data_IF_653208117760
#
_entry.id   IF_653208117760
#
_cell.length_a   1.000
_cell.length_b   1.000
_cell.length_c   1.000
_cell.angle_alpha   90.00
_cell.angle_beta   90.00
_cell.angle_gamma   90.00
#
_symmetry.space_group_name_H-M   'P 1'
#
loop_
_entity.id
_entity.type
_entity.pdbx_description
1 polymer ?
#
# COMPACT_ATOMS: atom_id res chain seq x y z
N UNK A 1 -9.17 -38.63 -17.66
CA UNK A 1 -8.33 -39.46 -19.11
C UNK A 1 -7.05 -38.16 -18.23
N UNK A 2 -5.81 -39.16 -18.23
CA UNK A 2 -4.74 -38.38 -17.42
C UNK A 2 -4.09 -37.75 -18.44
N UNK A 3 -3.83 -36.58 -17.92
CA UNK A 3 -2.79 -35.82 -18.82
C UNK A 3 -1.46 -36.50 -20.03
N UNK A 4 -1.05 -37.33 -19.60
CA UNK A 4 0.01 -38.40 -20.56
C UNK A 4 -1.14 -38.97 -21.55
N UNK A 5 -2.75 -39.34 -21.77
CA UNK A 5 -3.22 -39.89 -22.63
C UNK A 5 -3.55 -38.70 -23.43
N UNK A 6 -4.05 -37.07 -23.33
CA UNK A 6 -3.81 -36.15 -24.00
C UNK A 6 -2.62 -35.86 -24.72
N UNK A 7 -1.39 -35.78 -23.93
CA UNK A 7 -0.68 -35.55 -25.08
C UNK A 7 0.03 -36.88 -25.95
N UNK A 8 -0.16 -37.30 -25.66
CA UNK A 8 0.20 -39.21 -26.53
C UNK A 8 -0.66 -39.05 -27.76
N UNK A 9 -2.33 -38.65 -27.40
CA UNK A 9 -3.41 -38.63 -28.17
C UNK A 9 -2.77 -37.72 -29.47
N UNK A 10 -2.63 -36.05 -28.81
CA UNK A 10 -2.10 -34.98 -29.59
C UNK A 10 -1.02 -35.21 -30.64
N UNK A 11 0.36 -35.72 -30.08
CA UNK A 11 1.26 -36.13 -30.69
C UNK A 11 1.05 -37.21 -31.77
N UNK A 12 0.23 -38.05 -31.58
CA UNK A 12 0.07 -39.07 -32.77
C UNK A 12 -0.73 -38.55 -33.93
N UNK A 13 -1.61 -37.70 -33.94
CA UNK A 13 -1.53 -36.43 -35.21
C UNK A 13 -0.67 -36.03 -36.13
N UNK A 14 -0.07 -35.95 -35.94
CA UNK A 14 1.34 -34.69 -35.80
C UNK A 14 2.71 -35.82 -36.64
N UNK A 15 3.00 -35.43 -38.18
CA UNK A 15 3.75 -36.18 -38.81
C UNK A 15 5.34 -35.95 -38.01
N UNK A 16 5.90 -36.47 -36.81
CA UNK A 16 7.20 -36.21 -36.79
C UNK A 16 8.02 -37.56 -36.11
N UNK A 17 9.49 -37.42 -35.98
CA UNK A 17 10.03 -38.61 -35.79
C UNK A 17 9.57 -39.22 -34.36
N UNK A 18 9.56 -40.26 -34.33
CA UNK A 18 9.61 -41.01 -32.80
C UNK A 18 10.57 -40.99 -31.78
N UNK A 19 12.21 -40.38 -32.25
CA UNK A 19 12.73 -39.58 -31.05
C UNK A 19 12.59 -38.66 -30.83
N UNK A 20 11.85 -37.29 -31.61
CA UNK A 20 11.22 -35.78 -31.32
C UNK A 20 10.17 -35.66 -30.54
N UNK A 21 9.23 -36.95 -30.90
CA UNK A 21 8.45 -37.23 -29.89
C UNK A 21 8.56 -37.27 -28.24
N UNK A 22 9.41 -38.87 -28.17
CA UNK A 22 10.05 -38.85 -26.98
C UNK A 22 10.82 -37.68 -26.30
N UNK A 23 11.15 -36.84 -26.87
CA UNK A 23 12.00 -35.31 -26.62
C UNK A 23 10.72 -34.76 -25.64
N UNK A 24 9.77 -34.64 -27.14
CA UNK A 24 9.02 -33.74 -26.44
C UNK A 24 7.84 -33.62 -25.29
N UNK A 25 7.41 -35.07 -25.26
CA UNK A 25 7.25 -35.73 -24.28
C UNK A 25 7.90 -35.57 -23.12
N UNK A 26 9.33 -35.96 -22.56
CA UNK A 26 10.45 -35.80 -21.63
C UNK A 26 9.90 -34.31 -21.34
N UNK A 27 10.08 -33.14 -22.27
CA UNK A 27 10.15 -31.73 -21.86
C UNK A 27 9.06 -31.52 -21.15
N UNK A 28 7.77 -32.27 -22.34
CA UNK A 28 6.06 -31.87 -21.59
C UNK A 28 6.12 -32.42 -19.62
N UNK A 29 6.65 -33.22 -20.06
CA UNK A 29 6.88 -34.24 -18.50
C UNK A 29 7.07 -33.70 -17.28
N UNK A 30 8.26 -32.99 -17.46
CA UNK A 30 9.27 -32.34 -16.48
C UNK A 30 8.71 -30.86 -16.28
N UNK A 31 8.21 -29.86 -17.46
CA UNK A 31 7.26 -28.99 -16.87
C UNK A 31 6.01 -29.18 -16.50
N UNK A 32 5.27 -30.18 -17.11
CA UNK A 32 4.27 -30.54 -15.72
C UNK A 32 4.80 -31.11 -14.67
N UNK A 33 5.58 -31.48 -13.97
CA UNK A 33 5.72 -32.10 -13.15
C UNK A 33 6.60 -30.89 -12.03
N UNK A 34 7.37 -30.25 -12.71
CA UNK A 34 7.15 -28.41 -12.14
C UNK A 34 6.28 -27.83 -11.96
N UNK A 35 4.66 -27.91 -12.96
CA UNK A 35 4.33 -26.90 -12.43
C UNK A 35 3.00 -27.72 -11.24
N UNK A 36 2.82 -28.79 -11.65
CA UNK A 36 2.48 -29.87 -10.04
C UNK A 36 3.17 -29.53 -8.72
N UNK A 37 4.12 -29.45 -8.86
CA UNK A 37 4.93 -29.11 -7.09
C UNK A 37 4.99 -27.59 -7.27
N UNK A 38 5.25 -26.63 -8.27
CA UNK A 38 4.70 -25.36 -7.91
C UNK A 38 3.29 -24.84 -7.20
N UNK A 39 2.30 -25.89 -7.85
CA UNK A 39 1.17 -26.05 -7.07
C UNK A 39 0.72 -26.42 -6.17
N UNK A 40 1.70 -27.21 -5.43
CA UNK A 40 1.83 -28.29 -4.60
C UNK A 40 2.05 -27.25 -3.41
N UNK A 41 3.35 -26.53 -3.62
CA UNK A 41 4.43 -25.45 -2.44
C UNK A 41 3.14 -24.36 -2.43
N UNK A 42 2.14 -24.16 -3.36
CA UNK A 42 1.47 -22.55 -3.40
C UNK A 42 0.17 -23.23 -2.13
N UNK A 43 -0.41 -24.77 -2.45
CA UNK A 43 -1.33 -25.10 -1.79
C UNK A 43 -1.32 -25.01 -0.37
N UNK A 44 0.27 -25.95 -0.34
CA UNK A 44 0.98 -26.02 1.43
C UNK A 44 1.12 -24.50 1.88
N UNK A 45 1.54 -23.84 1.11
CA UNK A 45 1.80 -22.17 1.68
C UNK A 45 0.38 -21.67 1.93
N UNK A 46 -1.01 -21.99 1.00
CA UNK A 46 -2.13 -21.60 1.43
C UNK A 46 -2.60 -22.18 2.65
N UNK A 47 -2.22 -23.28 3.10
CA UNK A 47 -2.77 -24.04 3.97
C UNK A 47 -1.82 -23.46 5.14
N UNK A 48 -0.41 -23.62 5.35
CA UNK A 48 0.41 -23.02 6.43
C UNK A 48 -0.15 -21.23 6.24
N UNK A 49 -0.59 -20.88 5.60
CA UNK A 49 -1.01 -19.36 5.54
C UNK A 49 -2.85 -19.36 6.48
N UNK A 50 -3.29 -20.01 5.57
CA UNK A 50 -4.80 -20.30 6.24
C UNK A 50 -4.97 -20.94 7.91
N UNK A 51 -3.88 -21.88 8.71
CA UNK A 51 -4.11 -22.09 9.97
C UNK A 51 -3.61 -20.74 10.53
N UNK A 52 -2.85 -20.13 9.92
CA UNK A 52 -2.37 -18.77 10.81
C UNK A 52 -3.08 -17.60 10.73
N UNK A 53 -3.49 -17.60 9.59
CA UNK A 53 -4.41 -16.14 9.04
C UNK A 53 -5.70 -16.91 7.91
N UNK A 54 -6.58 -17.71 9.01
CA UNK A 54 -8.00 -18.28 8.35
C UNK A 54 -9.03 -16.88 8.31
N UNK A 55 -9.10 -15.91 8.86
CA UNK A 55 -9.90 -14.64 8.68
C UNK A 55 -9.48 -13.75 7.92
N UNK A 56 -8.54 -13.50 7.29
CA UNK A 56 -7.82 -12.36 6.72
C UNK A 56 -8.16 -12.48 5.23
N UNK A 57 -8.71 -13.30 5.02
CA UNK A 57 -9.22 -13.54 3.05
C UNK A 57 -9.58 -12.04 2.58
N UNK A 58 -10.35 -11.50 3.20
CA UNK A 58 -11.09 -10.18 2.57
C UNK A 58 -10.95 -8.73 3.31
N UNK A 59 -10.05 -8.86 3.90
CA UNK A 59 -9.26 -7.16 4.73
C UNK A 59 -7.67 -7.29 4.25
N UNK A 60 -7.22 -6.08 3.78
CA UNK A 60 -5.76 -5.82 3.50
C UNK A 60 -5.61 -6.22 5.01
N UNK A 61 -4.25 -7.11 4.97
CA UNK A 61 -3.41 -7.56 6.30
C UNK A 61 -2.79 -6.55 7.04
N UNK A 62 -3.28 -6.00 7.45
CA UNK A 62 -2.99 -4.74 8.07
C UNK A 62 -2.05 -4.96 9.34
N UNK A 63 -2.07 -6.15 9.62
CA UNK A 63 -1.34 -7.21 10.77
C UNK A 63 -0.15 -7.93 10.53
N UNK A 64 0.13 -7.77 8.97
CA UNK A 64 1.45 -8.01 8.31
C UNK A 64 2.13 -6.85 8.60
N UNK A 65 1.25 -5.61 8.65
CA UNK A 65 1.95 -3.85 8.65
C UNK A 65 2.46 -3.84 10.30
N UNK A 66 1.73 -4.64 10.72
CA UNK A 66 1.96 -3.95 12.18
C UNK A 66 2.94 -5.55 13.24
N UNK A 67 2.68 -6.84 12.46
CA UNK A 67 3.55 -7.67 13.61
C UNK A 67 4.61 -8.73 12.96
N UNK A 68 4.48 -8.86 11.50
CA UNK A 68 5.09 -10.02 10.81
C UNK A 68 6.40 -8.97 10.30
N UNK A 69 6.45 -7.88 10.37
CA UNK A 69 7.84 -7.08 10.05
C UNK A 69 8.22 -6.90 11.56
N UNK A 70 7.81 -7.56 12.37
CA UNK A 70 8.31 -7.03 14.16
C UNK A 70 9.62 -8.19 14.02
N UNK A 71 9.91 -9.08 14.06
CA UNK A 71 10.59 -10.06 13.75
C UNK A 71 11.70 -10.02 12.71
N UNK A 72 11.69 -9.60 11.67
CA UNK A 72 12.50 -9.09 10.26
C UNK A 72 13.45 -8.06 10.63
N UNK A 73 12.77 -6.80 11.48
CA UNK A 73 13.57 -5.49 11.29
C UNK A 73 13.24 -5.06 12.38
N UNK A 74 14.05 -5.61 13.45
CA UNK A 74 14.01 -4.35 14.52
C UNK A 74 14.67 -2.95 14.87
N UNK A 75 13.66 -2.30 14.26
CA UNK A 75 14.39 -0.56 14.00
C UNK A 75 14.86 -0.44 15.24
N UNK A 76 14.54 0.64 15.80
CA UNK A 76 15.32 1.27 17.05
C UNK A 76 14.31 1.61 18.28
N UNK A 77 14.08 1.64 19.62
CA UNK A 77 13.96 1.61 20.44
C UNK A 77 13.57 3.44 20.49
N UNK A 78 12.36 3.70 20.74
CA UNK A 78 12.26 5.16 21.25
C UNK A 78 12.76 5.39 22.69
N UNK A 79 12.87 6.46 22.42
CA UNK A 79 13.11 6.88 23.94
C UNK A 79 11.70 7.60 24.37
N UNK A 80 11.36 7.50 25.33
CA UNK A 80 10.06 7.54 26.16
C UNK A 80 10.02 8.60 26.78
N UNK A 81 11.34 9.36 27.54
CA UNK A 81 11.94 10.30 28.12
C UNK A 81 12.17 11.54 27.13
N UNK A 82 11.73 11.63 26.09
CA UNK A 82 11.68 12.60 24.97
C UNK A 82 10.23 13.80 25.25
N UNK A 83 10.51 15.18 25.42
CA UNK A 83 9.61 16.15 26.05
C UNK A 83 8.82 16.69 24.45
N UNK A 84 7.65 15.94 24.30
CA UNK A 84 6.39 16.52 23.25
C UNK A 84 6.11 17.44 23.40
N UNK A 85 6.45 18.58 24.81
CA UNK A 85 5.64 19.67 24.79
C UNK A 85 6.65 20.91 23.83
N UNK A 86 7.89 20.40 23.48
CA UNK A 86 8.99 20.98 22.39
C UNK A 86 8.43 20.56 20.88
N UNK A 87 7.30 20.26 20.65
CA UNK A 87 7.04 20.57 19.21
C UNK A 87 7.29 21.26 18.15
N UNK A 88 7.38 22.75 18.35
CA UNK A 88 8.01 23.73 18.10
C UNK A 88 9.54 24.04 17.30
N UNK A 89 10.54 22.76 18.30
CA UNK A 89 11.46 22.87 18.25
C UNK A 89 11.70 21.49 17.36
N UNK A 90 11.65 21.99 15.70
CA UNK A 90 11.87 20.63 15.00
C UNK A 90 13.45 19.94 14.93
N UNK A 91 14.95 20.63 15.22
CA UNK A 91 16.21 20.37 15.31
C UNK A 91 16.02 18.90 16.51
N UNK A 92 15.09 19.37 17.66
CA UNK A 92 15.21 19.00 19.23
C UNK A 92 14.61 18.26 18.78
N UNK A 93 12.99 17.68 18.07
CA UNK A 93 12.66 16.42 17.53
C UNK A 93 12.67 15.30 16.86
N UNK A 94 13.67 16.16 15.70
CA UNK A 94 14.50 15.06 14.53
C UNK A 94 15.59 14.59 15.20
N UNK A 95 16.41 14.83 16.11
CA UNK A 95 17.90 14.96 16.74
C UNK A 95 17.18 13.79 17.88
N UNK A 96 16.39 13.97 18.69
CA UNK A 96 16.33 13.02 19.27
C UNK A 96 15.92 11.62 18.75
N UNK A 97 15.77 10.04 20.00
CA UNK A 97 15.53 9.08 19.72
C UNK A 97 13.50 9.67 19.66
N UNK A 98 12.99 10.88 19.38
CA UNK A 98 11.36 10.70 19.20
C UNK A 98 11.03 9.87 17.90
N UNK A 99 9.85 9.94 17.93
CA UNK A 99 8.55 9.94 16.77
C UNK A 99 8.91 10.44 15.73
N UNK A 100 9.65 11.24 15.80
CA UNK A 100 10.22 12.20 14.63
C UNK A 100 11.64 12.15 14.60
N UNK A 101 12.86 11.11 15.33
CA UNK A 101 13.57 11.04 14.79
C UNK A 101 14.08 10.68 13.31
N UNK A 102 15.31 11.07 12.98
CA UNK A 102 15.60 11.56 11.66
C UNK A 102 16.43 9.68 11.59
N UNK A 103 16.31 8.77 11.94
CA UNK A 103 16.86 7.27 12.36
C UNK A 103 16.03 6.21 11.34
N UNK A 104 14.61 6.89 11.23
CA UNK A 104 13.60 6.39 10.60
C UNK A 104 13.02 7.10 9.74
N UNK A 105 12.97 7.01 8.51
CA UNK A 105 12.69 8.41 7.38
C UNK A 105 13.27 8.88 7.12
N UNK A 106 13.06 9.30 6.08
CA UNK A 106 13.36 10.76 5.01
C UNK A 106 13.67 11.81 5.95
N UNK A 107 14.94 12.61 5.99
CA UNK A 107 15.33 14.14 6.88
C UNK A 107 14.54 15.05 5.64
N UNK A 108 13.33 15.43 6.68
CA UNK A 108 12.74 16.89 6.01
C UNK A 108 13.62 17.93 5.33
N UNK A 109 14.81 18.07 4.98
CA UNK A 109 15.36 19.07 4.26
C UNK A 109 15.91 18.53 3.24
N UNK A 110 15.84 17.19 2.78
CA UNK A 110 16.63 16.58 1.54
C UNK A 110 15.88 16.14 0.42
N UNK A 111 15.32 17.01 0.24
CA UNK A 111 14.61 16.08 -0.85
C UNK A 111 14.93 16.38 -2.23
N UNK A 112 16.32 16.56 -2.49
CA UNK A 112 16.75 16.69 -3.96
C UNK A 112 17.53 15.31 -3.54
N UNK A 113 17.81 14.39 -2.00
CA UNK A 113 18.75 13.82 -2.22
C UNK A 113 17.73 12.08 -1.48
N UNK A 114 16.88 11.86 -1.78
CA UNK A 114 15.48 10.80 -1.41
C UNK A 114 15.60 10.12 -2.78
N UNK A 115 16.32 10.44 -4.01
CA UNK A 115 16.30 9.06 -5.03
C UNK A 115 17.41 8.50 -4.93
N UNK A 116 18.76 9.29 -4.48
CA UNK A 116 19.97 8.84 -4.49
C UNK A 116 20.40 7.95 -3.55
N UNK A 117 19.98 7.79 -2.16
CA UNK A 117 20.20 7.62 -0.73
C UNK A 117 19.30 6.56 -0.04
N UNK A 118 18.39 5.78 -0.78
CA UNK A 118 17.58 4.99 -0.23
C UNK A 118 17.77 3.86 0.83
N UNK A 119 18.69 3.73 1.46
CA UNK A 119 19.00 2.88 1.96
C UNK A 119 20.09 3.42 3.73
N UNK A 120 19.93 3.15 4.73
CA UNK A 120 20.18 3.34 5.87
C UNK A 120 21.10 2.80 6.72
N UNK A 121 21.82 2.62 7.31
CA UNK A 121 22.10 2.08 8.88
C UNK A 121 21.16 2.42 9.86
N UNK A 122 21.53 1.47 10.91
CA UNK A 122 20.69 1.60 12.02
C UNK A 122 21.02 3.03 12.69
N UNK A 123 21.99 3.11 12.93
CA UNK A 123 22.16 4.56 13.16
C UNK A 123 22.21 5.96 12.90
N UNK A 124 21.73 5.87 11.54
CA UNK A 124 21.94 6.72 10.69
C UNK A 124 23.13 7.18 10.02
N UNK A 125 24.35 7.08 10.62
CA UNK A 125 25.37 7.27 10.31
C UNK A 125 25.96 7.35 8.30
N UNK A 126 25.44 5.85 8.07
CA UNK A 126 25.74 5.42 6.15
C UNK A 126 24.47 5.53 5.66
N UNK A 127 24.27 6.55 4.69
CA UNK A 127 23.29 6.65 3.66
C UNK A 127 23.99 6.31 2.18
N UNK A 128 23.51 5.27 1.68
CA UNK A 128 24.15 4.68 0.77
C UNK A 128 22.88 4.37 -0.25
N UNK A 129 22.99 4.26 -1.63
CA UNK A 129 21.96 4.18 -2.43
C UNK A 129 21.74 2.13 -3.18
N UNK A 130 22.86 1.62 -2.42
CA UNK A 130 22.44 0.49 -2.24
C UNK A 130 22.25 -0.07 -0.80
N UNK A 131 21.29 -1.35 -0.76
CA UNK A 131 21.26 -2.45 0.46
C UNK A 131 23.16 -3.44 1.07
N UNK A 132 22.78 -3.76 2.39
CA UNK A 132 23.83 -4.57 2.62
C UNK A 132 25.34 -3.99 2.84
N UNK A 133 25.39 -3.01 2.45
CA UNK A 133 26.63 -1.89 3.32
C UNK A 133 26.83 -2.00 4.50
N UNK A 134 27.85 -2.12 5.50
CA UNK A 134 28.16 -2.29 6.16
C UNK A 134 28.36 -0.76 7.00
N UNK A 135 27.64 -0.80 8.14
CA UNK A 135 28.20 0.93 8.74
C UNK A 135 29.63 0.64 9.73
N UNK A 136 30.25 1.52 9.21
CA UNK A 136 31.99 1.49 10.56
C UNK A 136 31.63 1.75 11.89
N UNK A 137 30.26 2.54 12.48
CA UNK A 137 30.32 2.85 13.46
C UNK A 137 29.08 2.21 14.40
N UNK A 138 28.21 1.39 13.94
CA UNK A 138 27.35 0.61 14.04
C UNK A 138 27.05 -1.09 13.61
N UNK A 139 27.79 -1.07 12.41
CA UNK A 139 27.89 -2.44 12.01
C UNK A 139 27.17 -3.04 11.46
N UNK A 140 26.14 -2.24 11.73
CA UNK A 140 24.84 -3.15 10.48
C UNK A 140 24.75 -2.49 9.75
N UNK A 141 24.23 -3.59 8.64
CA UNK A 141 23.72 -3.07 7.18
C UNK A 141 22.75 -1.86 6.69
N UNK A 142 23.21 -1.73 5.73
CA UNK A 142 22.19 -0.43 5.24
C UNK A 142 20.87 -0.99 4.78
N UNK A 143 19.71 -0.53 4.60
CA UNK A 143 18.05 -0.81 5.32
C UNK A 143 17.70 -0.11 4.49
N UNK A 144 16.15 -0.33 3.51
CA UNK A 144 15.60 0.73 2.55
C UNK A 144 15.09 1.42 3.83
N UNK A 145 15.04 2.79 3.91
CA UNK A 145 14.35 3.69 5.03
C UNK A 145 13.03 3.92 4.94
N UNK A 146 12.55 3.30 4.24
CA UNK A 146 10.75 3.11 3.99
C UNK A 146 10.31 2.21 5.06
N UNK A 147 11.51 0.96 5.11
CA UNK A 147 11.23 -0.22 5.85
C UNK A 147 11.73 -0.32 7.70
N UNK A 148 12.35 0.74 8.14
CA UNK A 148 13.10 1.56 9.22
C UNK A 148 11.62 2.11 10.39
N UNK A 149 11.54 0.93 11.31
CA UNK A 149 10.66 1.26 12.21
C UNK A 149 11.08 1.98 13.34
N UNK A 150 10.26 2.52 14.27
CA UNK A 150 10.36 3.15 15.99
C UNK A 150 9.24 1.63 16.43
N UNK A 151 10.16 2.02 17.49
CA UNK A 151 9.07 0.88 19.00
C UNK A 151 9.05 1.34 20.03
N UNK A 152 7.96 1.59 20.76
CA UNK A 152 8.24 1.47 22.31
C UNK A 152 8.12 0.44 22.67
N UNK A 153 8.89 0.39 24.12
CA UNK A 153 9.09 -0.74 25.01
C UNK A 153 7.94 -1.06 26.10
N UNK A 154 7.45 -1.65 26.42
CA UNK A 154 6.47 -1.38 27.62
C UNK A 154 6.92 -2.96 28.52
N UNK A 155 7.95 -2.58 29.56
CA UNK A 155 8.82 -3.49 30.27
C UNK A 155 8.06 -4.58 31.37
N UNK A 156 6.84 -3.79 31.80
CA UNK A 156 5.82 -5.06 33.11
C UNK A 156 4.77 -5.71 32.64
N UNK A 157 4.33 -4.95 31.44
CA UNK A 157 2.56 -4.85 30.37
C UNK A 157 2.57 -5.38 29.66
N UNK A 158 1.46 -6.08 29.17
CA UNK A 158 1.31 -6.09 27.62
C UNK A 158 -0.03 -5.25 27.22
N UNK A 159 -0.30 -5.15 26.35
CA UNK A 159 -1.67 -4.43 25.22
C UNK A 159 -2.07 -5.51 24.84
N UNK A 160 -3.49 -4.92 24.50
CA UNK A 160 -3.81 -6.14 22.91
C UNK A 160 -3.57 -5.61 21.74
N UNK A 161 -3.13 -6.52 20.92
CA UNK A 161 -2.83 -6.10 19.75
C UNK A 161 -4.27 -5.65 18.85
N UNK A 162 -3.73 -4.24 18.15
CA UNK A 162 -5.33 -3.89 17.80
C UNK A 162 -6.18 -4.71 16.65
N UNK A 163 -5.21 -5.52 15.83
CA UNK A 163 -6.21 -5.98 14.92
C UNK A 163 -6.56 -7.22 15.20
N UNK A 164 -6.13 -7.89 16.20
CA UNK A 164 -6.83 -9.00 17.10
C UNK A 164 -7.53 -8.53 17.63
N UNK A 165 -7.82 -7.80 18.47
CA UNK A 165 -8.89 -6.70 19.44
C UNK A 165 -10.07 -6.22 18.50
N UNK A 166 -9.85 -5.99 17.52
CA UNK A 166 -10.84 -5.54 16.74
C UNK A 166 -11.24 -6.54 16.26
N UNK A 167 -10.76 -7.73 15.68
CA UNK A 167 -11.52 -8.80 15.37
C UNK A 167 -12.17 -9.62 16.40
N UNK A 168 -12.01 -9.71 17.45
CA UNK A 168 -12.49 -10.33 18.71
C UNK A 168 -13.52 -9.10 19.03
N UNK A 169 -13.76 -8.30 18.57
CA UNK A 169 -14.72 -7.06 19.21
C UNK A 169 -15.93 -7.66 18.22
N UNK A 170 -15.44 -7.67 17.04
CA UNK A 170 -16.59 -7.76 15.87
C UNK A 170 -16.92 -9.55 15.70
N UNK A 171 -16.60 -10.30 16.47
CA UNK A 171 -16.90 -11.64 16.49
C UNK A 171 -16.89 -12.25 17.65
N UNK A 172 -17.76 -10.78 18.98
CA UNK A 172 -18.56 -11.52 20.18
C UNK A 172 -19.61 -12.03 20.28
N UNK A 173 -19.07 -13.00 21.53
CA UNK A 173 -21.20 -14.15 21.61
C UNK A 173 -22.49 -13.13 21.96
N UNK A 174 -22.97 -12.59 21.49
CA UNK A 174 -23.73 -11.84 21.53
C UNK A 174 -24.88 -11.92 22.85
N UNK A 175 -24.71 -13.75 23.41
CA UNK A 175 -25.44 -13.90 24.77
C UNK A 175 -24.72 -13.67 25.89
N UNK A 176 -22.97 -13.38 25.51
CA UNK A 176 -22.18 -13.12 26.59
C UNK A 176 -22.32 -11.54 27.06
N UNK A 177 -22.94 -11.09 26.38
CA UNK A 177 -23.51 -9.41 26.91
C UNK A 177 -23.36 -8.52 25.75
N UNK A 178 -23.51 -7.07 26.00
CA UNK A 178 -23.76 -6.03 24.96
C UNK A 178 -22.07 -6.02 24.67
N UNK A 179 -21.99 -5.96 23.29
CA UNK A 179 -20.48 -5.10 22.94
C UNK A 179 -20.31 -4.40 23.85
N UNK A 180 -20.65 -3.20 23.75
CA UNK A 180 -20.16 -2.02 24.83
C UNK A 180 -19.69 -2.16 25.93
N UNK A 181 -20.23 -2.99 26.86
CA UNK A 181 -19.73 -3.63 28.09
C UNK A 181 -18.50 -4.34 28.39
N UNK A 182 -18.27 -4.76 27.07
CA UNK A 182 -16.99 -5.57 27.00
C UNK A 182 -15.54 -4.47 26.62
N UNK A 183 -16.37 -3.63 25.96
CA UNK A 183 -15.46 -2.57 25.58
C UNK A 183 -14.89 -1.53 26.42
N UNK A 184 -16.48 -1.36 27.03
CA UNK A 184 -16.21 -0.20 28.26
C UNK A 184 -15.11 -0.34 29.68
N UNK A 185 -14.92 -2.37 29.70
CA UNK A 185 -14.21 -2.71 30.68
C UNK A 185 -12.47 -3.07 30.24
N UNK A 186 -12.76 -2.44 28.76
CA UNK A 186 -11.30 -3.15 28.16
C UNK A 186 -10.74 -1.32 27.84
N UNK A 187 -11.91 -0.03 27.75
CA UNK A 187 -11.15 1.00 26.85
C UNK A 187 -11.63 1.89 27.95
N UNK A 188 -12.64 1.98 28.21
CA UNK A 188 -13.41 3.78 28.98
C UNK A 188 -13.00 4.02 30.07
N UNK A 189 -12.49 5.10 30.28
CA UNK A 189 -12.34 5.82 31.54
C UNK A 189 -13.33 5.96 32.41
N UNK A 190 -14.39 5.61 32.19
CA UNK A 190 -15.68 5.62 32.89
C UNK A 190 -15.55 5.06 34.65
N UNK A 191 -16.06 5.50 35.11
CA UNK A 191 -15.73 5.09 37.01
C UNK A 191 -17.08 4.49 36.91
N UNK A 192 -17.61 3.15 36.23
CA UNK A 192 -18.45 2.60 36.66
C UNK A 192 -18.70 1.71 37.65
N UNK A 193 -18.97 2.02 38.96
CA UNK A 193 -19.21 1.35 40.09
C UNK A 193 -19.44 0.09 40.05
N UNK A 194 -19.90 -0.54 39.16
CA UNK A 194 -20.08 -2.01 38.90
C UNK A 194 -20.22 -2.26 37.64
N UNK A 195 -18.58 -2.62 37.14
CA UNK A 195 -18.39 -3.40 35.99
C UNK A 195 -18.17 -4.56 36.34
N UNK A 196 -19.71 -5.12 35.71
CA UNK A 196 -18.89 -6.75 35.64
C UNK A 196 -18.18 -7.44 34.26
N UNK A 197 -16.60 -8.06 34.50
CA UNK A 197 -15.67 -8.81 33.60
C UNK A 197 -14.40 -7.96 34.39
N UNK A 198 -13.41 -8.89 33.44
CA UNK A 198 -12.08 -8.49 33.65
C UNK A 198 -11.87 -7.52 33.20
N UNK A 199 -10.63 -6.93 34.07
CA UNK A 199 -10.17 -5.40 33.15
C UNK A 199 -8.55 -6.06 32.47
N UNK A 200 -8.12 -4.81 31.54
CA UNK A 200 -6.76 -5.15 31.69
C UNK A 200 -5.78 -5.32 32.11
N UNK A 201 -6.02 -5.70 33.52
CA UNK A 201 -4.94 -5.87 34.72
C UNK A 201 -5.29 -7.33 34.78
N UNK A 202 -6.22 -7.81 35.05
CA UNK A 202 -6.83 -9.15 35.29
C UNK A 202 -6.17 -10.18 33.84
N UNK A 203 -6.53 -9.24 32.66
CA UNK A 203 -6.49 -10.36 31.57
C UNK A 203 -4.61 -10.16 31.36
N UNK A 204 -3.81 -9.70 32.42
CA UNK A 204 -2.58 -9.96 32.08
C UNK A 204 -1.51 -11.94 32.65
N UNK A 205 -2.89 -12.22 32.93
CA UNK A 205 -2.74 -13.37 33.41
C UNK A 205 -3.01 -14.37 32.46
N UNK A 206 -2.37 -15.45 31.52
CA UNK A 206 -2.95 -16.03 30.41
C UNK A 206 -4.20 -17.02 30.96
N UNK A 207 -4.21 -17.65 31.88
CA UNK A 207 -5.26 -18.30 32.19
C UNK A 207 -6.82 -17.51 32.34
N UNK A 208 -6.86 -16.32 33.04
CA UNK A 208 -7.50 -15.35 33.01
C UNK A 208 -8.46 -15.01 31.65
N UNK A 209 -7.05 -14.69 30.61
CA UNK A 209 -7.21 -14.71 29.19
C UNK A 209 -7.73 -15.28 28.77
N UNK A 210 -7.83 -16.69 28.97
CA UNK A 210 -8.42 -17.89 28.53
C UNK A 210 -9.68 -18.21 28.83
N UNK A 211 -9.99 -17.69 29.60
CA UNK A 211 -11.57 -17.66 30.20
C UNK A 211 -12.18 -16.39 29.85
N UNK A 212 -11.98 -15.41 29.73
CA UNK A 212 -12.33 -14.40 28.94
C UNK A 212 -12.28 -14.52 27.76
N UNK A 213 -11.70 -15.51 26.57
CA UNK A 213 -11.79 -15.93 25.22
C UNK A 213 -13.22 -16.55 25.10
N UNK A 214 -13.16 -17.56 26.23
CA UNK A 214 -14.51 -18.97 25.72
C UNK A 214 -15.68 -18.43 26.80
N UNK A 215 -15.82 -17.25 27.46
CA UNK A 215 -16.76 -16.59 27.71
C UNK A 215 -17.44 -16.11 26.26
N UNK A 216 -16.47 -14.96 26.29
CA UNK A 216 -16.98 -13.52 25.32
C UNK A 216 -16.55 -13.70 23.89
N UNK A 217 -15.66 -15.23 23.19
CA UNK A 217 -15.81 -14.83 21.49
C UNK A 217 -17.31 -15.72 21.43
N UNK A 218 -17.66 -15.72 20.00
CA UNK A 218 -18.34 -16.28 19.01
C UNK A 218 -17.98 -17.83 19.05
N UNK A 219 -19.25 -19.09 19.17
CA UNK A 219 -18.87 -20.43 19.31
C UNK A 219 -18.14 -20.85 17.96
N UNK A 220 -18.29 -20.17 16.65
CA UNK A 220 -17.68 -20.27 15.36
C UNK A 220 -15.92 -19.91 15.36
N UNK A 221 -15.65 -18.82 16.29
CA UNK A 221 -14.34 -18.63 16.17
C UNK A 221 -13.33 -18.44 17.46
N UNK A 222 -13.99 -19.25 18.41
CA UNK A 222 -13.31 -19.46 19.75
C UNK A 222 -12.09 -20.22 19.62
N UNK A 223 -11.86 -21.41 19.12
CA UNK A 223 -10.83 -21.97 18.20
C UNK A 223 -10.04 -21.05 17.95
N UNK A 224 -10.26 -20.13 16.91
CA UNK A 224 -9.38 -19.25 16.61
C UNK A 224 -8.67 -18.14 17.48
N UNK A 225 -9.39 -17.88 18.21
CA UNK A 225 -9.06 -17.04 19.04
C UNK A 225 -7.73 -17.64 20.19
N UNK A 226 -8.16 -18.92 20.94
CA UNK A 226 -7.84 -19.99 21.59
C UNK A 226 -6.51 -20.21 20.74
N UNK A 227 -6.20 -20.71 19.46
CA UNK A 227 -4.85 -20.68 18.79
C UNK A 227 -4.59 -19.70 18.67
N UNK A 228 -4.46 -18.66 18.69
CA UNK A 228 -3.86 -17.05 18.62
C UNK A 228 -3.54 -16.42 19.67
N UNK A 229 -3.64 -17.13 21.16
CA UNK A 229 -3.75 -16.56 22.12
C UNK A 229 -2.41 -15.59 22.94
N UNK A 230 -1.10 -16.76 22.21
CA UNK A 230 0.21 -16.14 22.40
C UNK A 230 0.29 -14.45 21.57
N UNK A 231 -0.16 -14.22 20.66
CA UNK A 231 -0.58 -12.96 19.52
C UNK A 231 -1.03 -12.13 19.97
N UNK A 232 -1.78 -12.21 20.93
CA UNK A 232 -3.27 -11.91 21.26
C UNK A 232 -2.82 -10.17 22.54
N UNK A 233 -1.89 -10.18 23.12
CA UNK A 233 -0.87 -9.38 23.53
C UNK A 233 0.38 -9.03 23.50
N UNK A 234 0.96 -7.72 23.23
CA UNK A 234 2.30 -7.32 22.40
C UNK A 234 2.76 -6.23 24.04
N UNK A 235 4.05 -6.37 23.85
CA UNK A 235 4.73 -5.36 24.79
C UNK A 235 5.63 -4.42 23.89
N UNK A 236 5.90 -4.79 22.87
CA UNK A 236 6.44 -3.79 22.12
C UNK A 236 5.61 -2.96 20.88
N UNK A 237 5.23 -2.09 20.86
CA UNK A 237 4.57 -1.15 20.01
C UNK A 237 5.15 -0.58 18.98
N UNK A 238 5.15 -1.14 17.78
CA UNK A 238 5.47 -0.54 16.23
C UNK A 238 5.16 0.92 16.00
N UNK A 239 5.96 1.98 15.34
CA UNK A 239 5.52 3.32 15.37
C UNK A 239 5.97 3.19 13.35
N UNK A 240 5.21 3.35 13.04
CA UNK A 240 5.02 3.50 11.19
C UNK A 240 6.33 4.68 11.16
N UNK A 241 6.60 4.48 9.97
CA UNK A 241 7.82 5.83 9.43
C UNK A 241 7.44 7.59 9.18
N UNK A 242 7.82 8.55 9.55
CA UNK A 242 7.60 9.10 9.93
C UNK A 242 7.14 9.70 8.03
N UNK A 243 7.68 9.17 7.79
CA UNK A 243 7.09 9.65 5.85
C UNK A 243 5.38 9.32 5.42
N UNK A 244 5.23 8.62 6.21
CA UNK A 244 3.72 8.17 6.44
C UNK A 244 2.78 8.80 7.46
N UNK A 245 3.15 9.84 7.92
CA UNK A 245 3.11 10.91 8.71
C UNK A 245 3.26 12.19 9.39
N UNK A 246 3.16 13.02 8.05
CA UNK A 246 3.74 14.33 7.87
C UNK A 246 4.07 15.21 9.08
N UNK A 247 5.14 15.79 9.43
CA UNK A 247 5.19 16.84 10.54
C UNK A 247 5.80 17.81 9.94
N UNK A 248 5.77 18.95 10.53
CA UNK A 248 6.28 20.25 9.51
C UNK A 248 6.28 21.26 10.63
N UNK A 249 7.02 22.62 11.10
CA UNK A 249 6.97 23.61 11.72
C UNK A 249 6.78 24.50 10.54
N UNK A 250 6.34 25.44 10.45
CA UNK A 250 6.40 26.89 9.69
C UNK A 250 6.89 27.96 10.75
N UNK A 251 7.80 28.47 10.53
CA UNK A 251 8.29 29.90 11.25
C UNK A 251 7.58 31.05 10.12
N UNK A 252 6.66 31.46 10.67
CA UNK A 252 5.73 33.24 10.12
C UNK A 252 6.47 34.57 11.10
N UNK A 253 7.14 35.27 9.88
CA UNK A 253 7.60 36.38 10.61
C UNK A 253 6.42 37.49 11.89
N UNK A 254 7.07 37.49 12.62
CA UNK A 254 6.03 37.80 14.21
C UNK A 254 5.23 37.15 14.43
N UNK A 255 5.14 35.80 14.17
CA UNK A 255 4.39 34.84 15.01
C UNK A 255 5.02 34.19 15.24
N UNK A 256 4.33 32.86 16.52
CA UNK A 256 4.80 31.78 17.18
C UNK A 256 4.82 30.97 15.79
N UNK A 257 6.46 29.82 15.86
CA UNK A 257 5.99 29.02 15.04
C UNK A 257 4.59 27.89 15.13
N UNK A 258 4.33 27.62 13.55
CA UNK A 258 2.83 27.14 13.73
C UNK A 258 3.65 25.64 13.24
N UNK A 259 2.96 24.55 14.17
CA UNK A 259 3.21 23.11 14.15
C UNK A 259 1.98 22.33 12.86
N UNK A 260 2.52 21.93 11.96
CA UNK A 260 1.00 21.12 11.38
C UNK A 260 1.61 19.68 11.13
N UNK A 261 0.92 18.98 11.83
CA UNK A 261 1.28 17.30 12.01
C UNK A 261 0.01 16.32 11.64
N UNK A 262 0.14 15.01 10.97
CA UNK A 262 -0.66 14.20 10.84
C UNK A 262 -1.10 13.86 12.47
N UNK A 263 -2.98 13.31 12.08
CA UNK A 263 -3.72 13.05 13.24
C UNK A 263 -2.83 11.98 14.23
N UNK A 264 -2.13 10.69 13.59
CA UNK A 264 -1.37 9.81 14.18
C UNK A 264 -0.01 9.99 14.58
N UNK A 265 0.30 11.42 14.71
CA UNK A 265 1.30 11.74 15.64
C UNK A 265 0.92 11.77 17.03
N UNK A 266 -0.25 12.50 17.49
CA UNK A 266 -1.05 12.93 18.39
C UNK A 266 -1.31 11.58 19.07
N UNK A 267 -1.54 10.43 18.17
CA UNK A 267 -1.85 9.51 19.09
C UNK A 267 -0.48 8.64 19.59
N UNK A 268 0.38 8.73 18.74
CA UNK A 268 1.79 7.98 19.23
C UNK A 268 2.32 9.30 20.59
N UNK A 269 2.11 10.35 20.68
CA UNK A 269 2.62 10.90 21.66
C UNK A 269 1.91 10.63 22.65
N UNK A 270 0.84 10.48 22.66
CA UNK A 270 -0.26 10.06 24.37
C UNK A 270 -0.14 8.58 24.39
N UNK A 271 0.39 7.99 23.61
CA UNK A 271 1.07 6.32 23.93
C UNK A 271 2.32 6.71 24.21
N UNK A 272 3.01 7.01 23.84
CA UNK A 272 5.06 7.53 24.49
C UNK A 272 4.27 7.75 26.62
N UNK A 273 3.45 9.29 26.08
CA UNK A 273 3.21 9.62 27.82
C UNK A 273 2.85 8.14 28.39
N UNK A 274 1.96 7.72 28.28
CA UNK A 274 1.54 6.62 29.02
C UNK A 274 2.50 5.28 29.23
N UNK A 275 3.29 4.96 28.10
CA UNK A 275 4.37 4.41 28.58
C UNK A 275 5.40 4.37 29.20
N UNK A 276 5.35 6.20 29.03
CA UNK A 276 6.76 6.59 30.22
C UNK A 276 6.33 6.41 31.83
N UNK A 277 5.02 6.54 31.85
CA UNK A 277 4.52 6.48 32.86
C UNK A 277 4.78 4.92 33.89
N UNK A 278 4.57 4.14 32.80
CA UNK A 278 4.31 2.47 33.58
C UNK A 278 5.60 2.18 33.63
N UNK A 279 6.61 2.34 32.58
CA UNK A 279 7.76 2.11 32.88
C UNK A 279 8.46 2.98 34.17
N UNK A 280 8.39 4.20 34.49
CA UNK A 280 8.56 4.60 35.60
C UNK A 280 7.97 3.95 37.09
N UNK A 281 6.96 3.50 36.71
CA UNK A 281 6.27 2.77 38.05
C UNK A 281 7.02 1.80 39.03
N UNK A 282 7.76 2.34 40.26
CA UNK A 282 8.28 1.78 40.81
C UNK A 282 7.52 0.83 41.63
N UNK A 283 6.24 0.48 41.58
CA UNK A 283 5.30 -0.85 42.29
C UNK A 283 4.72 -0.12 43.45
N UNK A 284 4.21 0.99 43.45
CA UNK A 284 4.06 1.61 44.64
C UNK A 284 2.54 2.51 44.29
N UNK A 285 2.33 2.31 43.24
CA UNK A 285 1.44 2.83 42.25
C UNK A 285 -0.05 2.29 42.48
N UNK A 286 -1.38 3.08 42.17
CA UNK A 286 -2.37 2.58 42.36
C UNK A 286 -2.36 1.57 41.37
N UNK A 287 -3.76 0.40 41.49
CA UNK A 287 -3.82 -0.56 40.46
C UNK A 287 -5.07 0.72 39.35
N UNK A 288 -5.41 1.41 39.89
CA UNK A 288 -6.54 2.50 38.97
C UNK A 288 -5.17 2.87 37.91
N UNK A 289 -4.56 3.72 38.72
CA UNK A 289 -3.16 4.54 37.45
C UNK A 289 -2.78 3.72 36.16
N UNK A 290 -2.35 2.01 37.04
CA UNK A 290 -1.98 1.43 35.60
C UNK A 290 -2.84 0.92 35.00
N UNK A 291 -4.16 0.32 35.25
CA UNK A 291 -4.96 0.04 34.11
C UNK A 291 -5.79 1.83 33.33
N UNK A 292 -5.26 2.90 33.73
CA UNK A 292 -5.48 4.09 33.15
C UNK A 292 -5.17 4.33 31.83
N UNK A 293 -3.33 3.55 32.21
CA UNK A 293 -2.54 3.93 31.09
C UNK A 293 -2.64 3.28 30.44
N UNK A 294 -2.77 1.78 30.67
CA UNK A 294 -3.51 0.54 29.73
C UNK A 294 -4.31 0.43 28.87
N UNK A 295 -5.22 1.52 29.46
CA UNK A 295 -6.44 1.62 28.99
C UNK A 295 -5.92 2.49 27.67
N UNK A 296 -5.21 3.71 28.02
CA UNK A 296 -4.91 4.90 27.39
C UNK A 296 -4.41 4.40 26.09
N UNK A 297 -3.43 3.40 25.97
CA UNK A 297 -2.07 2.94 25.15
C UNK A 297 -3.52 1.55 24.55
N UNK A 298 -4.15 1.49 25.08
CA UNK A 298 -5.46 -0.30 23.85
C UNK A 298 -5.89 0.70 22.87
N UNK A 299 -6.77 2.16 23.21
CA UNK A 299 -7.43 2.63 23.01
C UNK A 299 -6.82 3.70 21.44
N UNK A 300 -5.60 4.06 21.84
CA UNK A 300 -4.70 4.70 20.95
C UNK A 300 -4.40 4.04 19.75
N UNK A 301 -3.70 2.86 20.10
CA UNK A 301 -3.68 1.41 19.54
C UNK A 301 -5.00 1.01 18.72
N UNK A 302 -5.87 1.16 19.09
CA UNK A 302 -7.22 0.60 17.84
C UNK A 302 -7.22 2.53 16.99
N UNK A 303 -7.51 2.95 17.72
CA UNK A 303 -7.45 4.38 16.92
C UNK A 303 -6.76 4.09 15.49
N UNK A 304 -5.26 3.95 15.80
CA UNK A 304 -4.37 4.04 14.90
C UNK A 304 -4.71 3.42 13.96
N UNK A 305 -5.04 2.06 14.77
CA UNK A 305 -5.58 1.30 13.11
C UNK A 305 -6.70 1.02 12.55
N UNK A 306 -7.34 1.82 13.39
CA UNK A 306 -8.87 2.17 12.63
C UNK A 306 -8.82 3.52 11.75
N UNK A 307 -7.30 4.29 11.89
CA UNK A 307 -6.95 4.97 10.83
C UNK A 307 -6.23 4.62 9.81
N UNK A 308 -4.91 3.52 9.85
CA UNK A 308 -4.59 3.39 8.78
C UNK A 308 -5.50 2.44 8.17
N UNK A 309 -6.80 1.67 8.43
CA UNK A 309 -7.48 1.24 7.73
C UNK A 309 -8.52 1.68 6.82
N UNK A 310 -8.80 2.85 7.53
CA UNK A 310 -9.44 3.80 6.61
C UNK A 310 -8.97 4.73 5.64
N UNK A 311 -7.67 4.70 5.78
CA UNK A 311 -6.54 5.48 4.65
C UNK A 311 -5.78 4.87 3.60
N UNK A 312 -5.62 3.02 3.88
CA UNK A 312 -5.42 2.33 3.19
C UNK A 312 -6.79 1.53 1.94
N UNK A 313 -8.04 1.40 2.79
CA UNK A 313 -8.59 0.74 2.06
C UNK A 313 -10.35 0.56 2.12
N UNK A 314 -10.69 1.68 2.99
CA UNK A 314 -12.05 1.67 3.53
C UNK A 314 -12.50 3.17 2.77
N UNK A 315 -12.22 4.12 2.00
CA UNK A 315 -13.10 4.80 1.03
C UNK A 315 -12.60 5.23 -0.38
N UNK A 316 -13.46 6.02 -0.77
CA UNK A 316 -13.30 6.23 -2.33
C UNK A 316 -11.70 7.04 -2.43
N UNK A 317 -11.38 7.87 -1.17
CA UNK A 317 -10.25 8.75 -1.58
C UNK A 317 -9.13 7.78 -0.36
N UNK A 318 -9.33 6.44 -0.45
CA UNK A 318 -8.39 5.31 0.31
C UNK A 318 -7.01 5.41 -0.66
N UNK A 319 -6.01 4.40 -0.36
CA UNK A 319 -4.61 5.28 -0.73
C UNK A 319 -5.09 3.22 -2.08
N UNK A 320 -5.91 2.81 -1.65
CA UNK A 320 -5.83 1.63 -2.29
C UNK A 320 -6.72 2.01 -3.65
N UNK A 321 -7.80 2.36 -3.10
CA UNK A 321 -9.53 2.67 -4.04
C UNK A 321 -8.97 4.03 -4.56
N UNK A 322 -8.45 4.93 -4.11
CA UNK A 322 -8.26 6.22 -5.15
C UNK A 322 -7.07 6.48 -5.17
N UNK A 323 -5.97 5.97 -4.96
CA UNK A 323 -4.33 6.00 -6.20
C UNK A 323 -4.20 5.16 -6.36
N UNK A 324 -4.64 3.56 -6.25
CA UNK A 324 -3.79 2.66 -6.98
C UNK A 324 -4.92 2.25 -8.20
N UNK A 325 -6.17 1.74 -7.49
CA UNK A 325 -7.27 1.41 -8.23
C UNK A 325 -7.88 2.62 -9.45
N UNK A 326 -7.63 4.22 -9.22
CA UNK A 326 -7.72 5.22 -9.34
C UNK A 326 -7.36 5.79 -9.85
N UNK A 327 -5.66 5.26 -9.81
CA UNK A 327 -5.00 5.94 -10.52
C UNK A 327 -5.05 6.31 -12.05
N UNK A 328 -4.99 7.62 -12.51
CA UNK A 328 -5.07 8.05 -13.85
C UNK A 328 -3.92 7.26 -14.77
N UNK A 329 -4.27 6.30 -15.91
CA UNK A 329 -3.00 5.50 -16.59
C UNK A 329 -2.08 6.64 -17.16
N UNK A 330 -1.11 6.65 -17.21
CA UNK A 330 -0.17 7.40 -17.70
C UNK A 330 -0.48 6.86 -19.43
N UNK A 331 0.33 8.00 -20.39
CA UNK A 331 -0.46 8.46 -21.85
C UNK A 331 -1.86 7.73 -22.07
N UNK A 332 -2.55 8.13 -21.35
CA UNK A 332 -4.19 8.06 -21.54
C UNK A 332 -4.86 9.68 -21.49
N UNK A 333 -6.28 9.50 -22.34
CA UNK A 333 -6.94 11.21 -21.97
C UNK A 333 -8.35 10.90 -22.45
N UNK A 334 -9.05 11.93 -21.99
CA UNK A 334 -10.19 12.34 -22.23
C UNK A 334 -10.79 13.07 -23.04
N UNK A 335 -11.17 12.87 -24.15
CA UNK A 335 -11.75 13.76 -25.01
C UNK A 335 -12.91 14.17 -25.71
N UNK A 336 -13.21 14.99 -26.10
CA UNK A 336 -14.73 15.51 -26.80
C UNK A 336 -14.36 14.29 -28.32
N UNK A 337 -15.18 14.02 -28.43
CA UNK A 337 -15.39 12.51 -29.71
C UNK A 337 -16.17 13.22 -30.71
N UNK A 338 -16.16 13.52 -32.06
CA UNK A 338 -16.74 14.06 -33.40
C UNK A 338 -17.00 12.62 -34.49
N UNK A 339 -17.93 12.66 -35.04
CA UNK A 339 -18.23 11.80 -35.89
C UNK A 339 -18.09 12.60 -37.09
N UNK A 340 -17.26 11.29 -38.16
CA UNK A 340 -16.56 11.94 -39.13
C UNK A 340 -16.84 10.76 -39.82
N UNK A 341 -17.79 10.96 -41.30
CA UNK A 341 -18.05 9.58 -42.27
C UNK A 341 -17.12 9.19 -42.94
N UNK A 342 -16.13 10.08 -43.37
CA UNK A 342 -14.58 10.11 -44.12
C UNK A 342 -13.66 8.78 -43.36
N UNK A 343 -13.88 8.74 -41.97
CA UNK A 343 -12.85 8.05 -41.43
C UNK A 343 -13.37 6.47 -41.48
N UNK A 344 -13.12 5.04 -41.35
CA UNK A 344 -12.98 4.01 -41.55
C UNK A 344 -13.71 4.06 -40.33
N UNK A 345 -14.53 2.79 -40.48
CA UNK A 345 -15.22 2.12 -38.90
C UNK A 345 -13.88 1.87 -37.75
N UNK A 346 -12.92 1.40 -38.24
CA UNK A 346 -11.62 0.89 -37.27
C UNK A 346 -10.96 1.68 -37.01
N UNK A 347 -10.73 3.09 -37.37
CA UNK A 347 -9.96 4.12 -37.14
C UNK A 347 -9.99 5.32 -36.88
N UNK A 348 -9.37 6.19 -36.34
CA UNK A 348 -9.69 7.54 -35.34
C UNK A 348 -8.90 8.86 -35.97
N UNK A 349 -8.97 9.44 -36.11
CA UNK A 349 -8.13 11.29 -36.07
C UNK A 349 -7.63 11.76 -34.86
N UNK A 350 -6.98 11.62 -34.24
CA UNK A 350 -6.44 12.49 -32.82
C UNK A 350 -5.64 13.85 -32.99
N UNK A 351 -5.78 14.55 -31.85
CA UNK A 351 -5.00 15.75 -31.87
C UNK A 351 -3.64 15.45 -31.63
N UNK A 352 -2.63 16.53 -31.93
CA UNK A 352 -1.24 16.52 -32.01
C UNK A 352 -0.97 15.86 -30.42
N UNK A 353 -1.63 16.47 -29.48
CA UNK A 353 -1.22 16.79 -28.04
C UNK A 353 -1.51 15.45 -27.57
N UNK A 354 -2.63 14.84 -28.04
CA UNK A 354 -2.60 13.39 -27.27
C UNK A 354 -1.52 12.81 -28.00
N UNK A 355 -1.42 13.04 -29.27
CA UNK A 355 -0.49 11.85 -30.54
C UNK A 355 0.69 11.92 -29.41
N UNK A 356 1.40 13.21 -28.74
CA UNK A 356 2.44 13.54 -28.08
C UNK A 356 2.19 12.75 -27.03
N UNK A 357 1.71 13.22 -25.87
CA UNK A 357 1.38 12.54 -24.66
C UNK A 357 1.55 10.74 -25.07
N UNK A 358 0.81 10.06 -26.10
CA UNK A 358 0.63 8.68 -26.26
C UNK A 358 2.33 8.27 -26.48
N UNK A 359 3.06 9.09 -26.76
CA UNK A 359 4.22 8.58 -27.94
C UNK A 359 5.32 8.78 -27.40
N UNK A 360 5.49 10.27 -26.86
CA UNK A 360 7.24 10.65 -26.55
C UNK A 360 7.63 9.86 -25.40
N UNK A 361 7.22 9.19 -24.69
CA UNK A 361 7.72 7.90 -23.18
C UNK A 361 8.48 6.99 -24.36
N UNK A 362 7.46 6.35 -25.13
CA UNK A 362 8.16 5.11 -25.69
C UNK A 362 8.72 5.21 -26.67
N UNK A 363 8.56 6.37 -27.72
CA UNK A 363 9.56 6.81 -28.45
C UNK A 363 10.50 7.71 -28.37
N UNK A 364 10.61 8.00 -27.57
CA UNK A 364 11.33 9.48 -27.39
C UNK A 364 13.13 8.69 -28.16
N UNK A 365 13.54 8.03 -28.55
CA UNK A 365 14.65 7.61 -29.50
C UNK A 365 14.35 8.57 -31.12
N UNK A 366 12.83 8.44 -31.50
CA UNK A 366 12.76 8.45 -32.64
C UNK A 366 12.18 10.15 -32.57
N UNK A 367 11.81 10.33 -31.64
CA UNK A 367 11.45 11.93 -31.59
C UNK A 367 12.94 12.60 -31.51
N UNK A 368 13.96 12.26 -31.27
CA UNK A 368 15.39 12.97 -31.17
C UNK A 368 15.98 12.66 -32.43
N UNK A 369 15.80 11.33 -33.08
CA UNK A 369 16.52 11.59 -34.59
C UNK A 369 15.73 12.48 -35.52
N UNK A 370 14.37 12.67 -35.24
CA UNK A 370 13.87 13.56 -36.09
C UNK A 370 13.67 15.48 -35.70
N UNK A 371 14.74 15.47 -34.47
CA UNK A 371 15.12 17.02 -34.18
C UNK A 371 14.05 17.72 -33.03
N UNK A 372 13.63 16.38 -31.95
CA UNK A 372 13.43 16.77 -31.00
C UNK A 372 14.66 17.37 -29.63
N UNK A 373 14.58 18.86 -29.42
CA UNK A 373 15.71 19.26 -28.64
C UNK A 373 14.72 19.28 -27.13
N UNK A 374 15.17 18.99 -26.15
CA UNK A 374 15.07 19.83 -24.36
C UNK A 374 13.99 20.25 -24.04
N UNK A 375 13.91 21.82 -25.10
CA UNK A 375 12.93 22.83 -25.10
C UNK A 375 11.84 22.42 -25.93
N UNK A 376 11.73 21.56 -27.13
CA UNK A 376 10.23 20.85 -28.08
C UNK A 376 9.94 19.95 -26.87
N UNK A 377 10.69 19.32 -26.18
CA UNK A 377 9.81 18.24 -25.42
C UNK A 377 9.32 18.97 -24.58
N UNK A 378 9.64 19.85 -23.58
CA UNK A 378 9.17 20.42 -22.52
C UNK A 378 7.59 21.20 -23.03
N UNK A 379 7.95 21.94 -24.35
CA UNK A 379 6.79 22.31 -25.00
C UNK A 379 5.96 21.24 -25.51
N UNK A 380 5.68 20.52 -25.94
CA UNK A 380 5.17 18.68 -26.16
C UNK A 380 4.42 18.44 -25.04
N UNK A 381 5.35 18.00 -23.99
CA UNK A 381 5.11 17.69 -22.48
C UNK A 381 4.23 18.69 -22.23
N UNK A 382 3.49 20.37 -22.22
CA UNK A 382 2.77 20.63 -21.75
C UNK A 382 1.83 21.45 -22.64
N UNK A 383 1.41 20.30 -23.80
CA UNK A 383 0.34 20.36 -24.68
C UNK A 383 0.09 22.58 -25.61
N UNK A 384 1.89 22.10 -25.71
CA UNK A 384 1.60 23.38 -26.58
C UNK A 384 2.92 23.45 -27.57
N UNK A 385 2.27 22.05 -28.74
CA UNK A 385 3.30 22.35 -29.69
C UNK A 385 3.54 23.21 -31.07
N UNK A 386 4.39 24.09 -31.49
CA UNK A 386 4.50 24.69 -32.45
C UNK A 386 4.24 23.89 -33.92
N UNK A 387 4.51 24.44 -35.03
CA UNK A 387 4.86 24.16 -36.41
C UNK A 387 5.82 23.33 -36.52
N UNK A 388 7.06 23.61 -35.76
CA UNK A 388 8.45 22.32 -35.58
C UNK A 388 7.89 21.38 -35.31
N UNK A 389 7.13 21.62 -33.41
CA UNK A 389 7.11 19.74 -33.22
C UNK A 389 6.16 19.05 -33.98
N UNK A 390 5.04 20.00 -34.57
CA UNK A 390 3.91 19.77 -35.20
C UNK A 390 4.67 18.36 -36.69
N UNK A 391 5.62 19.40 -37.44
CA UNK A 391 6.72 18.41 -38.11
C UNK A 391 7.02 17.18 -37.66
N UNK A 392 8.02 17.16 -35.97
CA UNK A 392 8.58 16.24 -35.50
C UNK A 392 7.14 14.86 -35.66
N UNK A 393 6.29 15.28 -35.10
CA UNK A 393 5.07 14.57 -34.47
C UNK A 393 4.81 13.88 -36.21
N UNK A 394 4.73 14.58 -37.05
CA UNK A 394 4.36 13.89 -38.44
C UNK A 394 5.24 13.14 -38.79
N UNK A 395 6.49 13.08 -38.76
CA UNK A 395 7.51 12.07 -39.57
C UNK A 395 7.62 11.17 -38.01
N UNK A 396 7.41 11.33 -36.56
CA UNK A 396 7.01 10.23 -36.01
C UNK A 396 6.26 8.93 -36.17
N UNK A 397 4.79 10.28 -36.63
CA UNK A 397 3.54 9.28 -37.04
C UNK A 397 3.65 8.40 -37.99
N UNK A 398 4.08 9.11 -39.20
CA UNK A 398 4.55 8.08 -40.52
C UNK A 398 5.59 7.20 -39.88
N UNK A 399 6.55 6.71 -39.47
CA UNK A 399 7.48 5.95 -38.54
C UNK A 399 6.75 4.73 -38.14
N UNK A 400 5.82 4.92 -36.96
CA UNK A 400 5.46 4.58 -36.27
C UNK A 400 3.92 3.74 -37.09
N UNK A 401 3.52 4.39 -37.75
CA UNK A 401 2.54 3.46 -38.90
C UNK A 401 3.16 2.70 -40.30
N UNK A 402 4.22 2.76 -40.55
CA UNK A 402 5.22 2.42 -40.83
C UNK A 402 5.29 0.78 -40.03
N UNK A 403 5.28 0.93 -39.02
CA UNK A 403 6.11 -0.19 -38.44
C UNK A 403 4.88 -1.04 -37.69
N UNK A 404 3.19 -0.34 -37.76
CA UNK A 404 1.92 -1.26 -37.58
C UNK A 404 2.24 -0.62 -36.36
N UNK A 405 2.76 0.16 -35.46
CA UNK A 405 2.40 0.91 -34.31
C UNK A 405 1.51 2.38 -33.83
N UNK A 406 0.26 1.76 -34.86
CA UNK A 406 -0.42 3.03 -34.46
C UNK A 406 -1.76 2.87 -34.05
N UNK A 407 -1.81 1.69 -33.51
CA UNK A 407 -3.52 1.11 -32.83
C UNK A 407 -3.32 1.63 -31.05
N UNK A 408 -4.57 2.35 -31.05
CA UNK A 408 -4.69 2.77 -29.55
C UNK A 408 -6.26 2.19 -29.09
N UNK A 409 -6.46 1.96 -27.92
CA UNK A 409 -7.68 1.27 -27.26
C UNK A 409 -8.74 2.81 -27.32
N UNK A 410 -9.50 2.55 -26.86
CA UNK A 410 -10.86 3.59 -26.90
C UNK A 410 -12.18 3.02 -26.56
N UNK A 411 -12.49 3.63 -25.36
CA UNK A 411 -13.87 2.86 -24.76
C UNK A 411 -14.52 4.34 -24.10
N UNK A 412 -15.83 3.98 -23.94
CA UNK A 412 -16.57 5.06 -22.80
C UNK A 412 -16.99 4.92 -21.57
N UNK A 413 -16.55 5.30 -20.25
CA UNK A 413 -17.11 4.64 -19.05
C UNK A 413 -18.67 4.74 -19.01
N UNK A 414 -19.01 4.67 -18.23
CA UNK A 414 -19.14 3.38 -17.42
C UNK A 414 -18.95 1.95 -18.72
N UNK A 415 -17.25 1.01 -18.75
CA UNK A 415 -17.20 0.17 -19.17
C UNK A 415 -18.27 -1.26 -18.75
N UNK A 416 -19.56 -1.27 -19.23
CA UNK A 416 -20.30 -2.73 -18.90
C UNK A 416 -19.79 -3.56 -19.26
N UNK A 417 -19.40 -3.87 -20.15
CA UNK A 417 -19.13 -5.51 -20.98
C UNK A 417 -17.63 -4.93 -21.67
N UNK A 418 -17.06 -6.43 -22.31
CA UNK A 418 -15.52 -6.18 -23.27
C UNK A 418 -16.31 -5.30 -24.45
N UNK A 419 -17.23 -5.22 -24.80
CA UNK A 419 -17.70 -4.87 -26.73
C UNK A 419 -17.19 -3.21 -26.21
N UNK A 420 -17.12 -2.77 -24.65
CA UNK A 420 -17.07 -1.44 -25.15
C UNK A 420 -15.62 -1.10 -25.14
N UNK A 421 -14.59 -1.58 -25.09
CA UNK A 421 -13.42 -1.27 -25.40
C UNK A 421 -13.01 -1.56 -26.45
N UNK A 422 -12.96 -0.74 -27.78
CA UNK A 422 -12.41 -0.88 -29.06
C UNK A 422 -11.18 -0.45 -29.41
N UNK A 423 -10.25 -1.38 -30.66
CA UNK A 423 -8.75 -0.80 -30.84
C UNK A 423 -9.37 0.18 -32.27
N UNK A 424 -8.55 1.09 -32.13
CA UNK A 424 -8.79 2.27 -33.19
C UNK A 424 -7.61 2.51 -33.72
N UNK A 425 -7.65 2.40 -35.29
CA UNK A 425 -6.56 2.31 -35.75
C UNK A 425 -6.13 4.43 -36.02
N UNK A 426 -5.09 4.70 -35.50
CA UNK A 426 -4.54 6.19 -35.90
C UNK A 426 -4.21 6.81 -37.10
N UNK A 427 -4.95 6.88 -37.89
CA UNK A 427 -5.20 7.19 -39.21
C UNK A 427 -4.44 8.53 -39.93
N UNK A 428 -4.50 9.90 -38.76
CA UNK A 428 -4.55 11.23 -39.23
C UNK A 428 -4.01 11.85 -37.86
N UNK A 429 -3.90 13.06 -37.82
CA UNK A 429 -3.64 14.02 -36.77
C UNK A 429 -4.30 14.93 -37.22
N UNK A 430 -4.89 16.11 -36.27
CA UNK A 430 -5.87 17.02 -36.22
C UNK A 430 -5.36 18.05 -35.33
N UNK A 431 -5.63 19.43 -35.71
CA UNK A 431 -5.17 20.31 -34.95
C UNK A 431 -6.58 20.71 -33.66
N UNK A 432 -7.32 20.09 -33.90
CA UNK A 432 -8.83 20.49 -33.28
C UNK A 432 -8.81 19.48 -32.11
N UNK A 433 -8.84 20.27 -30.69
CA UNK A 433 -8.99 18.99 -29.54
C UNK A 433 -10.19 18.35 -29.27
N UNK A 434 -10.79 17.33 -30.57
CA UNK A 434 -11.35 16.39 -30.60
C UNK A 434 -10.91 15.52 -31.22
N UNK A 435 -11.39 13.92 -31.20
CA UNK A 435 -11.20 12.78 -31.43
C UNK A 435 -12.28 12.75 -32.93
N UNK A 436 -11.68 12.74 -33.83
CA UNK A 436 -12.98 12.05 -34.94
C UNK A 436 -13.03 10.58 -35.32
N UNK A 437 -14.35 9.86 -34.96
CA UNK A 437 -14.55 8.84 -35.35
C UNK A 437 -15.60 8.46 -36.52
N UNK A 438 -15.66 7.71 -37.04
CA UNK A 438 -17.02 7.30 -37.50
C UNK A 438 -18.09 7.53 -37.03
N UNK A 439 -19.11 7.40 -37.50
CA UNK A 439 -20.38 7.69 -37.24
C UNK A 439 -21.09 6.30 -36.91
N UNK A 440 -20.99 5.16 -36.93
CA UNK A 440 -21.45 4.28 -37.08
C UNK A 440 -20.67 3.15 -36.10
N UNK A 441 -19.48 3.61 -35.78
CA UNK A 441 -18.77 3.46 -34.08
C UNK A 441 -19.44 4.62 -33.16
N UNK A 442 -19.60 5.44 -33.09
CA UNK A 442 -20.19 6.34 -31.73
C UNK A 442 -22.15 5.77 -31.79
N UNK A 443 -22.56 5.50 -33.22
CA UNK A 443 -24.30 4.73 -32.57
C UNK A 443 -23.76 3.25 -31.98
N UNK A 444 -22.58 2.39 -32.38
CA UNK A 444 -23.12 1.36 -31.68
C UNK A 444 -22.31 1.01 -30.52
N UNK A 445 -21.16 1.52 -30.57
CA UNK A 445 -20.32 1.23 -29.51
C UNK A 445 -19.57 2.47 -28.31
N UNK A 446 -19.76 3.57 -28.78
CA UNK A 446 -19.28 4.53 -28.07
C UNK A 446 -20.03 6.10 -28.16
N UNK A 447 -21.41 5.56 -27.48
CA UNK A 447 -22.38 6.65 -27.12
C UNK A 447 -22.13 7.10 -26.31
N UNK A 448 -21.91 8.55 -26.51
CA UNK A 448 -22.16 9.69 -25.64
C UNK A 448 -20.83 10.91 -26.24
N UNK A 449 -20.73 12.25 -25.66
CA UNK A 449 -19.92 13.45 -25.47
C UNK A 449 -18.48 12.77 -25.80
N UNK A 450 -18.03 12.19 -24.83
CA UNK A 450 -16.91 11.95 -24.52
C UNK A 450 -16.41 10.59 -24.52
N UNK A 451 -15.01 10.39 -25.34
CA UNK A 451 -14.15 9.26 -25.15
C UNK A 451 -12.56 9.27 -24.59
N UNK A 452 -12.98 8.08 -23.36
CA UNK A 452 -11.61 7.76 -23.08
C UNK A 452 -10.49 7.03 -24.06
N UNK A 453 -8.78 7.68 -24.22
CA UNK A 453 -8.24 6.62 -25.08
C UNK A 453 -7.18 6.39 -24.55
#
# INVERSE_FOLDING_TARGET
MNTKDIIDNSLNSVDITAEDKRKICSLITDHVGLYEEAIRSEEENKKKRNIKFGLYRKTLDVHALFIKDMELHRGFILDTSVDYSRLQDETYMVNSDSIFSYKFGIRSNDNRMVQAKRYRCKCGFLEEPMAGIKCPVCHTETQNIYDIRGWFVIDKFKVFEPDWLSLFLANLNKSAGPKKQVLDNLITFASARNKKGPNLLDLQDRKTLIEFIEKYASEDKKDYFLSTIDTAMISEIPVISKDYRFYSVTNKIGNEPSVNSHALNKMYIGINDSVRVLNNMRGKESPAQKLACLRCITQRLLDIYNEIKKTLGGSKESYIRGKIGGRRNGNSGRLVVEAMKSVRVDACIIPYDFFGEFTIDYHRDLYIKYGMTAESENRMRNNYPNKWDKLIMIKVFKELKRRNINTIFAYRAPCLYIGSIVGLEIVGLSNDPVVFVNDTMLDFALHGDDLTL
#
